data_IF_709467143838
#
_entry.id   IF_709467143838
#
_cell.length_a   1.000
_cell.length_b   1.000
_cell.length_c   1.000
_cell.angle_alpha   90.00
_cell.angle_beta   90.00
_cell.angle_gamma   90.00
#
_symmetry.space_group_name_H-M   'P 1'
#
loop_
_entity.id
_entity.type
_entity.pdbx_description
1 polymer ?
#
# COMPACT_ATOMS: atom_id res chain seq x y z
N UNK A 1 8.35 8.59 5.65
CA UNK A 1 8.80 10.13 4.90
C UNK A 1 8.16 10.30 3.62
N UNK A 2 7.39 11.46 3.58
CA UNK A 2 6.98 11.78 2.01
C UNK A 2 5.75 11.65 1.58
N UNK A 3 4.93 12.00 0.33
CA UNK A 3 3.74 11.89 -0.49
C UNK A 3 2.78 10.53 -0.15
N UNK A 4 3.42 9.90 -0.38
CA UNK A 4 2.31 8.64 -0.24
C UNK A 4 3.00 7.28 0.59
N UNK A 5 2.52 7.51 2.09
CA UNK A 5 3.57 6.31 2.58
C UNK A 5 3.02 5.33 2.88
N UNK A 6 1.02 5.28 2.95
CA UNK A 6 0.18 4.32 2.62
C UNK A 6 0.68 3.30 1.70
N UNK A 7 0.66 3.97 0.10
CA UNK A 7 1.09 3.23 -1.23
C UNK A 7 2.16 2.87 -1.30
N UNK A 8 3.08 3.15 -1.28
CA UNK A 8 4.62 2.90 -0.64
C UNK A 8 4.68 1.46 0.22
N UNK A 9 4.48 1.49 1.50
CA UNK A 9 4.46 0.54 2.37
C UNK A 9 3.58 -0.82 1.45
N UNK A 10 2.35 -0.71 1.52
CA UNK A 10 1.71 -1.63 0.51
C UNK A 10 2.55 -1.84 -1.18
N UNK A 11 2.90 -1.40 -1.49
CA UNK A 11 3.89 -1.91 -2.73
C UNK A 11 5.00 -2.31 -2.97
N UNK A 12 5.63 -2.17 -1.44
CA UNK A 12 7.00 -2.57 -0.95
C UNK A 12 6.76 -4.29 -0.30
N UNK A 13 5.29 -4.50 -0.09
CA UNK A 13 5.13 -5.78 0.25
C UNK A 13 5.37 -5.65 1.82
N UNK A 14 5.38 -4.64 2.36
CA UNK A 14 5.15 -4.54 4.13
C UNK A 14 4.49 -5.39 4.45
N UNK A 15 4.48 -5.81 5.73
CA UNK A 15 3.39 -6.69 6.61
C UNK A 15 2.45 -5.54 7.62
N UNK A 16 3.26 -4.49 8.04
CA UNK A 16 2.70 -3.65 8.97
C UNK A 16 2.81 -2.39 8.66
N UNK A 17 2.20 -1.21 8.74
CA UNK A 17 1.93 -0.16 8.73
C UNK A 17 1.63 0.65 9.84
N UNK A 18 1.55 2.08 10.19
CA UNK A 18 1.14 2.72 11.39
C UNK A 18 1.29 4.13 11.25
N UNK A 19 0.72 4.68 12.33
CA UNK A 19 0.82 6.34 12.51
C UNK A 19 1.73 6.58 13.86
N UNK A 20 2.97 7.66 13.88
CA UNK A 20 3.51 8.25 14.70
C UNK A 20 3.50 9.48 14.84
N UNK A 21 2.60 9.58 15.81
CA UNK A 21 2.84 11.46 16.68
C UNK A 21 4.38 11.76 17.01
N UNK A 22 5.01 13.15 16.27
CA UNK A 22 5.97 13.46 16.11
C UNK A 22 5.98 14.91 16.53
N UNK A 23 7.01 15.39 17.08
CA UNK A 23 7.26 16.91 17.56
C UNK A 23 8.27 17.49 16.25
N UNK A 24 7.64 18.89 15.49
CA UNK A 24 7.94 18.86 14.02
C UNK A 24 9.31 19.57 14.20
N UNK A 25 9.83 19.54 13.28
CA UNK A 25 11.60 19.79 13.36
C UNK A 25 11.62 20.62 12.04
N UNK A 26 12.51 21.25 11.55
CA UNK A 26 13.02 21.98 10.43
C UNK A 26 12.62 20.84 9.23
N UNK A 27 13.34 20.16 9.55
CA UNK A 27 13.36 18.85 8.06
C UNK A 27 11.67 18.05 8.50
N UNK A 28 12.16 17.48 6.61
CA UNK A 28 10.67 16.44 6.65
C UNK A 28 10.62 15.50 7.16
N UNK A 29 9.74 15.45 8.43
CA UNK A 29 9.34 14.46 8.89
C UNK A 29 10.16 14.20 9.87
N UNK A 30 11.25 14.57 10.54
CA UNK A 30 12.28 14.16 10.42
C UNK A 30 12.83 14.50 12.50
N UNK A 31 11.69 15.17 12.93
CA UNK A 31 11.62 15.97 14.98
C UNK A 31 11.03 14.62 15.75
N UNK A 32 11.68 14.38 16.85
CA UNK A 32 11.39 12.90 17.79
C UNK A 32 9.88 12.64 17.99
N UNK A 33 9.88 11.45 18.11
CA UNK A 33 8.70 10.72 18.15
C UNK A 33 7.81 10.74 19.58
N UNK A 34 7.05 10.99 19.38
CA UNK A 34 6.29 11.26 21.04
C UNK A 34 5.48 9.58 21.68
N UNK A 35 4.95 9.61 19.91
CA UNK A 35 4.20 7.95 20.49
C UNK A 35 3.86 7.13 18.95
N UNK A 36 4.01 5.78 19.15
CA UNK A 36 4.29 5.20 17.69
C UNK A 36 2.78 3.92 17.78
N UNK A 37 1.92 3.47 17.11
CA UNK A 37 0.86 2.68 17.05
C UNK A 37 1.23 1.88 15.44
N UNK A 38 0.71 0.76 15.89
CA UNK A 38 1.05 -0.47 14.44
C UNK A 38 -0.08 -1.23 13.64
N UNK A 39 -0.54 -1.45 12.62
CA UNK A 39 -1.80 -1.86 12.32
C UNK A 39 -1.22 -3.19 11.35
N UNK A 40 -1.33 -4.23 11.13
CA UNK A 40 -1.66 -5.21 9.88
C UNK A 40 -1.60 -4.74 8.57
N UNK A 41 -0.99 -5.63 7.55
CA UNK A 41 -1.75 -5.20 5.83
C UNK A 41 -2.04 -6.16 6.01
N UNK A 42 -3.37 -6.32 5.87
CA UNK A 42 -4.24 -7.69 5.29
C UNK A 42 -3.97 -7.94 4.01
N UNK A 43 -4.41 -9.25 3.20
CA UNK A 43 -4.38 -9.28 1.96
C UNK A 43 -5.57 -8.68 1.57
N UNK A 44 -6.34 -8.79 1.72
CA UNK A 44 -7.48 -7.52 1.08
C UNK A 44 -7.76 -6.21 1.37
N UNK A 45 -6.80 -5.61 2.27
CA UNK A 45 -6.45 -4.80 2.53
C UNK A 45 -6.33 -3.58 1.16
N UNK A 46 -7.03 -2.48 1.11
CA UNK A 46 -6.66 -1.28 -0.36
C UNK A 46 -6.13 -0.09 0.84
N UNK A 47 -5.28 0.64 -0.22
CA UNK A 47 -5.29 1.90 0.57
C UNK A 47 -6.40 2.93 0.96
N UNK A 48 -7.70 2.72 0.71
CA UNK A 48 -8.52 3.19 1.46
C UNK A 48 -9.05 2.57 2.54
N UNK A 49 -8.75 1.67 2.49
CA UNK A 49 -9.36 0.63 4.13
C UNK A 49 -8.11 0.56 5.03
N UNK A 50 -6.96 0.89 4.14
CA UNK A 50 -5.93 1.41 5.27
C UNK A 50 -5.17 2.80 5.93
N UNK A 51 -5.95 3.79 4.92
CA UNK A 51 -6.34 5.31 5.25
C UNK A 51 -7.46 5.49 6.63
N UNK A 52 -8.30 4.51 6.48
CA UNK A 52 -10.00 4.78 7.27
C UNK A 52 -9.05 4.33 8.54
N UNK A 53 -8.85 3.15 8.79
CA UNK A 53 -8.48 2.65 9.84
C UNK A 53 -7.29 3.42 10.47
N UNK A 54 -5.98 3.80 10.03
CA UNK A 54 -4.65 4.37 10.04
C UNK A 54 -5.53 6.12 10.45
N UNK A 55 -6.49 6.79 9.92
CA UNK A 55 -7.40 7.54 10.49
C UNK A 55 -7.62 7.67 12.13
N UNK A 56 -8.74 6.17 11.78
CA UNK A 56 -9.10 6.19 13.31
C UNK A 56 -8.30 5.86 14.78
N UNK A 57 -6.91 5.44 14.34
CA UNK A 57 -5.79 4.63 15.26
C UNK A 57 -4.96 5.95 15.22
N UNK A 58 -4.29 7.26 14.49
CA UNK A 58 -4.16 8.24 14.42
C UNK A 58 -5.14 9.07 15.44
N UNK A 59 -6.63 9.33 15.25
CA UNK A 59 -6.86 10.14 16.15
C UNK A 59 -7.14 10.00 17.64
N UNK A 60 -6.79 8.37 17.68
CA UNK A 60 -7.31 8.10 19.24
C UNK A 60 -5.73 8.29 19.75
N UNK A 61 -4.57 7.95 18.95
CA UNK A 61 -3.08 8.58 19.62
C UNK A 61 -2.49 9.69 19.74
N UNK A 62 -3.38 10.48 18.62
CA UNK A 62 -3.32 12.11 19.22
C UNK A 62 -3.66 12.48 20.47
N UNK A 63 -4.79 11.80 20.67
CA UNK A 63 -5.77 12.46 21.82
C UNK A 63 -4.71 11.97 23.13
N UNK A 64 -4.36 10.57 22.99
CA UNK A 64 -3.31 10.17 23.97
C UNK A 64 -2.50 10.62 24.36
N UNK A 65 -1.70 11.23 23.50
CA UNK A 65 -0.60 11.74 23.12
C UNK A 65 -0.31 13.85 23.75
N UNK A 66 -1.64 14.25 23.28
CA UNK A 66 -2.00 15.35 23.35
C UNK A 66 -2.16 15.15 25.54
N UNK A 67 -2.97 14.29 25.82
CA UNK A 67 -2.96 14.36 27.12
C UNK A 67 -1.70 14.07 27.96
N UNK A 68 -0.50 13.27 27.58
CA UNK A 68 0.72 13.17 28.16
C UNK A 68 1.60 14.52 28.22
N UNK A 69 1.74 14.89 26.96
CA UNK A 69 2.07 16.36 26.42
C UNK A 69 1.33 17.43 27.91
N UNK A 70 0.38 17.33 28.31
CA UNK A 70 -0.19 18.29 28.88
C UNK A 70 0.15 17.85 30.11
N UNK A 71 0.37 16.92 30.71
CA UNK A 71 0.39 16.52 31.76
C UNK A 71 2.05 16.83 32.04
N UNK A 72 3.13 16.44 31.34
CA UNK A 72 4.19 16.46 31.55
C UNK A 72 5.11 15.18 31.19
N UNK A 73 4.40 13.58 30.87
CA UNK A 73 4.79 12.89 30.93
C UNK A 73 5.58 12.36 29.45
N UNK A 74 4.90 13.36 28.36
CA UNK A 74 5.24 12.96 26.82
C UNK A 74 7.08 12.86 27.26
N UNK A 75 7.04 11.57 26.52
CA UNK A 75 8.78 11.21 26.11
C UNK A 75 9.24 11.10 24.79
N UNK A 76 10.35 12.46 23.97
CA UNK A 76 10.71 12.26 23.55
C UNK A 76 11.74 11.22 22.93
N UNK A 77 11.52 10.28 21.77
CA UNK A 77 12.36 9.30 20.83
C UNK A 77 12.93 9.85 20.19
N UNK A 78 14.18 9.81 19.73
CA UNK A 78 14.77 10.15 18.52
C UNK A 78 14.51 9.05 17.22
N UNK A 79 14.26 9.41 16.33
CA UNK A 79 13.73 8.68 14.78
C UNK A 79 15.00 7.42 14.75
N UNK A 80 15.44 6.37 14.44
CA UNK A 80 16.13 5.93 13.83
C UNK A 80 16.78 6.56 12.53
N UNK A 81 18.24 6.64 12.36
CA UNK A 81 19.25 7.06 11.11
C UNK A 81 19.02 5.87 10.17
N UNK A 82 18.84 4.83 10.35
CA UNK A 82 18.73 3.13 9.75
C UNK A 82 16.75 2.80 9.36
N UNK A 83 17.18 2.75 8.32
CA UNK A 83 16.33 2.04 7.80
C UNK A 83 14.93 3.10 7.32
N UNK A 84 15.78 4.38 7.37
CA UNK A 84 14.72 5.93 6.48
C UNK A 84 14.59 5.35 4.84
N UNK A 85 13.30 5.30 4.71
CA UNK A 85 12.77 5.57 3.35
C UNK A 85 11.91 6.82 2.63
N UNK A 86 12.00 7.31 1.51
CA UNK A 86 11.05 8.15 1.14
C UNK A 86 9.96 7.34 0.42
N UNK A 87 8.58 7.80 0.82
CA UNK A 87 7.80 7.48 0.16
C UNK A 87 7.38 8.68 -0.88
N UNK A 88 7.75 8.69 -2.07
CA UNK A 88 7.84 9.53 -3.13
C UNK A 88 6.00 9.60 -3.59
N UNK A 89 5.62 10.50 -4.10
CA UNK A 89 4.61 10.93 -4.35
C UNK A 89 4.43 9.66 -6.12
N UNK A 90 2.96 9.26 -5.93
CA UNK A 90 2.20 7.97 -6.75
C UNK A 90 2.48 8.89 -8.58
N UNK A 91 2.47 8.94 -9.39
CA UNK A 91 3.10 8.94 -10.35
C UNK A 91 1.65 8.36 -11.09
N UNK A 92 1.06 9.06 -12.49
CA UNK A 92 -0.27 8.25 -13.24
C UNK A 92 0.46 7.38 -13.84
N UNK A 93 1.73 7.62 -14.58
CA UNK A 93 2.27 5.95 -15.30
C UNK A 93 2.65 4.91 -14.38
N UNK A 94 2.58 4.83 -13.31
CA UNK A 94 2.58 3.78 -12.55
C UNK A 94 1.80 2.98 -11.74
N UNK A 95 0.28 3.65 -12.78
CA UNK A 95 -1.23 2.44 -12.70
C UNK A 95 -0.75 1.94 -13.79
N UNK A 96 -0.25 2.05 -14.94
CA UNK A 96 -0.10 0.84 -15.90
C UNK A 96 0.57 -0.51 -15.26
N UNK A 97 -0.15 -1.51 -15.33
CA UNK A 97 -0.19 -2.87 -15.21
C UNK A 97 0.69 -3.80 -16.11
N UNK A 98 2.02 -3.80 -15.71
CA UNK A 98 3.04 -4.83 -16.30
C UNK A 98 3.20 -6.40 -15.78
N UNK A 99 2.13 -7.11 -16.66
CA UNK A 99 2.15 -8.34 -16.66
C UNK A 99 2.98 -9.44 -16.33
N UNK A 100 4.06 -8.75 -17.20
CA UNK A 100 5.66 -9.74 -16.53
C UNK A 100 6.20 -9.45 -15.24
N UNK A 101 5.20 -8.74 -14.60
CA UNK A 101 6.01 -9.62 -13.28
C UNK A 101 4.98 -10.17 -12.57
N UNK A 102 5.43 -10.51 -11.56
CA UNK A 102 4.58 -11.43 -10.41
C UNK A 102 3.28 -10.80 -9.81
N UNK A 103 2.34 -12.41 -9.95
CA UNK A 103 0.94 -11.81 -9.64
C UNK A 103 0.83 -11.26 -8.04
N UNK A 104 1.63 -11.36 -7.32
CA UNK A 104 1.71 -10.80 -6.24
C UNK A 104 2.52 -8.77 -5.64
N UNK A 105 3.27 -8.75 -7.24
CA UNK A 105 3.26 -7.39 -6.97
C UNK A 105 2.28 -6.48 -7.80
N UNK A 106 1.73 -7.19 -9.00
CA UNK A 106 0.49 -6.75 -9.32
C UNK A 106 -0.18 -6.77 -9.02
N UNK A 107 -0.86 -7.57 -7.88
CA UNK A 107 -1.76 -7.40 -6.60
C UNK A 107 -1.65 -6.55 -5.60
N UNK A 108 -0.43 -6.06 -5.05
CA UNK A 108 -0.21 -5.27 -4.49
C UNK A 108 -0.14 -3.38 -4.90
N UNK A 109 -0.01 -3.83 -6.42
CA UNK A 109 -0.06 -2.23 -7.29
C UNK A 109 -1.57 -2.22 -7.21
N UNK A 110 -2.48 -3.23 -7.37
CA UNK A 110 -3.98 -3.06 -7.70
C UNK A 110 -4.82 -2.56 -6.44
N UNK A 111 -4.60 -3.20 -5.39
CA UNK A 111 -4.62 -3.00 -3.60
C UNK A 111 -4.43 -1.54 -3.56
N UNK A 112 -3.04 -1.40 -3.17
CA UNK A 112 -2.08 0.18 -3.35
C UNK A 112 -2.81 1.37 -3.97
N UNK A 113 -3.48 0.84 -5.01
CA UNK A 113 -3.88 2.24 -6.03
C UNK A 113 -5.02 2.02 -6.31
N UNK A 114 -6.13 1.56 -5.22
CA UNK A 114 -7.37 1.42 -4.95
C UNK A 114 -7.73 2.60 -4.00
N UNK A 115 -8.64 3.52 -3.92
CA UNK A 115 -9.43 3.84 -5.05
C UNK A 115 -8.33 4.91 -5.87
N UNK A 116 -6.75 5.34 -6.17
CA UNK A 116 -6.51 6.41 -6.48
C UNK A 116 -5.43 6.13 -6.52
N UNK A 117 -4.36 6.10 -8.00
CA UNK A 117 -5.08 6.50 -9.53
C UNK A 117 -5.50 5.51 -9.90
N UNK A 118 -6.43 3.93 -9.84
CA UNK A 118 -6.38 3.34 -9.83
C UNK A 118 -5.92 2.33 -10.79
N UNK A 119 -5.56 1.27 -10.42
CA UNK A 119 -4.67 0.32 -11.26
C UNK A 119 -4.84 -0.28 -12.51
N UNK A 120 -4.40 0.20 -14.04
CA UNK A 120 -5.08 -0.45 -15.09
C UNK A 120 -4.09 -0.82 -16.57
N UNK A 121 -4.88 -1.71 -17.22
CA UNK A 121 -4.15 -2.38 -18.49
C UNK A 121 -5.57 -2.36 -19.82
N UNK A 122 -4.49 -2.44 -20.56
CA UNK A 122 -5.35 -2.95 -21.99
C UNK A 122 -5.79 -4.20 -22.50
N UNK A 123 -6.48 -4.43 -22.82
CA UNK A 123 -7.42 -5.49 -23.74
C UNK A 123 -8.16 -4.68 -25.08
N UNK A 124 -6.90 -5.47 -26.32
CA UNK A 124 -7.38 -5.27 -27.50
C UNK A 124 -7.60 -3.37 -27.48
N UNK A 125 -6.53 -2.59 -27.62
CA UNK A 125 -7.13 -1.27 -27.64
C UNK A 125 -7.67 -0.76 -26.44
N UNK A 126 -7.89 -1.10 -25.82
CA UNK A 126 -9.61 -0.82 -24.77
C UNK A 126 -8.87 -0.75 -23.67
N UNK A 127 -8.55 0.21 -22.60
CA UNK A 127 -8.49 0.68 -21.39
C UNK A 127 -9.01 0.08 -19.87
N UNK A 128 -9.01 -0.51 -19.44
CA UNK A 128 -9.85 -1.78 -18.08
C UNK A 128 -9.01 -1.04 -17.25
N UNK A 129 -10.18 -0.65 -16.35
CA UNK A 129 -9.40 -0.64 -14.79
C UNK A 129 -9.80 -1.52 -13.60
N UNK A 130 -8.72 -1.96 -12.69
CA UNK A 130 -8.46 -3.04 -11.92
C UNK A 130 -8.68 -2.66 -10.65
N UNK A 131 -9.70 -3.37 -10.15
CA UNK A 131 -10.29 -2.55 -8.70
C UNK A 131 -9.85 -2.94 -7.84
N UNK A 132 -9.79 -4.70 -8.05
CA UNK A 132 -9.57 -5.56 -6.92
C UNK A 132 -8.89 -6.91 -7.91
N UNK A 133 -7.88 -7.43 -7.06
CA UNK A 133 -7.44 -8.52 -7.36
C UNK A 133 -7.28 -9.31 -6.35
N UNK A 134 -6.81 -11.12 -6.53
CA UNK A 134 -6.33 -11.59 -5.48
C UNK A 134 -5.13 -12.98 -6.27
N UNK A 135 -4.29 -13.41 -5.63
CA UNK A 135 -3.50 -14.43 -6.27
C UNK A 135 -3.73 -15.64 -6.05
N UNK A 136 -4.14 -16.30 -6.96
CA UNK A 136 -4.64 -17.42 -7.31
C UNK A 136 -2.92 -18.45 -6.96
N UNK A 137 -2.17 -18.61 -8.19
CA UNK A 137 -0.80 -19.47 -7.32
C UNK A 137 0.10 -18.28 -8.14
N UNK A 138 0.83 -18.08 -6.52
CA UNK A 138 2.36 -17.03 -6.94
C UNK A 138 3.31 -17.51 -7.62
N UNK A 139 3.28 -18.52 -8.01
CA UNK A 139 4.28 -19.03 -8.32
C UNK A 139 4.50 -20.18 -9.80
N UNK A 140 5.42 -20.67 -10.71
CA UNK A 140 5.50 -20.78 -11.86
C UNK A 140 4.87 -20.11 -13.11
N UNK A 141 5.04 -20.79 -14.39
CA UNK A 141 4.65 -20.39 -15.43
C UNK A 141 3.92 -20.48 -15.92
N UNK A 142 2.54 -20.11 -16.39
CA UNK A 142 1.40 -20.26 -16.94
C UNK A 142 1.05 -20.08 -18.22
N UNK A 143 1.68 -19.83 -18.80
CA UNK A 143 1.80 -19.37 -20.61
C UNK A 143 2.72 -18.29 -20.75
N UNK A 144 2.35 -16.97 -21.83
CA UNK A 144 2.65 -15.92 -22.04
C UNK A 144 1.75 -14.89 -21.15
N UNK A 145 2.85 -14.08 -20.51
CA UNK A 145 2.35 -13.13 -19.45
C UNK A 145 1.03 -11.94 -20.30
N UNK A 146 0.46 -11.83 -19.37
CA UNK A 146 -0.77 -10.97 -19.95
C UNK A 146 -2.45 -12.21 -20.74
N UNK A 147 -1.90 -12.98 -20.80
CA UNK A 147 -2.88 -14.13 -21.23
C UNK A 147 -3.83 -14.16 -20.29
N UNK A 148 -5.42 -14.55 -20.87
CA UNK A 148 -6.53 -14.98 -20.04
C UNK A 148 -6.95 -16.19 -19.83
N UNK A 149 -6.51 -16.60 -19.28
CA UNK A 149 -6.59 -18.26 -18.90
C UNK A 149 -8.17 -18.94 -18.20
N UNK A 150 -8.66 -18.22 -17.93
CA UNK A 150 -10.54 -18.39 -17.50
C UNK A 150 -10.64 -17.06 -17.33
N UNK A 151 -12.25 -17.13 -17.21
CA UNK A 151 -13.69 -16.16 -17.02
C UNK A 151 -14.69 -16.81 -16.35
N UNK A 152 -15.44 -15.95 -15.75
CA UNK A 152 -16.54 -16.71 -15.05
C UNK A 152 -17.45 -15.63 -14.01
N UNK A 153 -17.94 -15.90 -13.39
CA UNK A 153 -18.50 -14.95 -12.62
C UNK A 153 -17.41 -14.65 -10.85
N UNK A 154 -16.49 -15.28 -10.83
CA UNK A 154 -15.56 -15.09 -9.96
C UNK A 154 -14.59 -14.43 -10.24
N UNK A 155 -14.58 -13.29 -10.95
CA UNK A 155 -13.68 -12.88 -12.33
C UNK A 155 -12.95 -13.26 -13.38
N UNK A 156 -11.29 -12.88 -13.54
CA UNK A 156 -10.96 -13.20 -14.68
C UNK A 156 -9.41 -13.48 -14.53
N UNK A 157 -9.00 -14.46 -14.73
CA UNK A 157 -7.93 -15.25 -14.45
C UNK A 157 -6.76 -14.67 -15.34
N UNK A 158 -5.59 -14.29 -15.12
CA UNK A 158 -4.65 -13.56 -16.13
C UNK A 158 -2.86 -14.50 -15.57
N UNK A 159 -2.28 -14.94 -16.51
CA UNK A 159 -1.08 -15.11 -16.37
C UNK A 159 -0.59 -14.31 -15.95
N UNK A 160 1.01 -14.15 -15.36
CA UNK A 160 1.82 -13.62 -14.59
C UNK A 160 3.26 -13.98 -15.27
N UNK A 161 4.18 -12.98 -15.02
CA UNK A 161 5.46 -13.64 -14.85
C UNK A 161 5.82 -14.63 -14.16
N UNK A 162 5.32 -14.57 -13.07
CA UNK A 162 5.11 -15.57 -11.89
C UNK A 162 4.15 -15.68 -11.89
N UNK A 163 3.16 -16.74 -11.64
CA UNK A 163 1.60 -17.05 -10.91
C UNK A 163 0.51 -16.25 -11.36
N UNK A 164 -0.50 -16.49 -11.20
CA UNK A 164 -1.68 -16.27 -11.87
C UNK A 164 -3.07 -15.62 -10.88
N UNK A 165 -3.01 -14.11 -11.31
CA UNK A 165 -3.72 -13.36 -10.92
C UNK A 165 -5.34 -13.72 -11.55
N UNK A 166 -5.94 -13.39 -10.25
CA UNK A 166 -7.75 -13.44 -10.72
C UNK A 166 -8.31 -11.64 -10.37
N UNK A 167 -8.53 -11.35 -11.43
CA UNK A 167 -8.93 -9.58 -11.36
C UNK A 167 -10.72 -9.81 -11.25
N UNK A 168 -11.22 -8.79 -10.10
CA UNK A 168 -12.01 -9.10 -9.82
C UNK A 168 -12.98 -7.28 -9.93
#
# INVERSE_FOLDING_TARGET
RGAAPIQRAMLAGDTHTGVTIMRMAAGLDTGPMLATARIAIGAQDTSASLHASLADLGAKLLCDSLADIAAGRAHETEQPAEGVTYAAKIEKAEAEVTWQEDAAAIDRRVRAFNPRPVAQTHLEGTQLRLWMSSVLEPAGTHGEAGRVLAHGEAGIDVACGAGILRVT
#
